data_IF_337565579986
#
_entry.id   IF_337565579986
#
_cell.length_a   1.000
_cell.length_b   1.000
_cell.length_c   1.000
_cell.angle_alpha   90.00
_cell.angle_beta   90.00
_cell.angle_gamma   90.00
#
_symmetry.space_group_name_H-M   'P 1'
#
loop_
_entity.id
_entity.type
_entity.pdbx_description
1 polymer ?
#
# COMPACT_ATOMS: atom_id res chain seq x y z
N UNK A 1 -37.04 52.38 10.34
CA UNK A 1 -35.40 52.94 10.59
C UNK A 1 -35.50 52.96 12.56
N UNK A 2 -34.65 51.87 12.85
CA UNK A 2 -33.72 51.79 13.82
C UNK A 2 -32.72 50.62 13.77
N UNK A 3 -31.17 51.28 13.48
CA UNK A 3 -30.49 50.13 13.92
C UNK A 3 -29.70 49.72 14.60
N UNK A 4 -30.10 48.55 15.41
CA UNK A 4 -29.42 48.44 16.51
C UNK A 4 -27.66 47.97 16.12
N UNK A 5 -26.91 48.54 16.38
CA UNK A 5 -25.50 48.42 16.66
C UNK A 5 -25.23 47.39 17.27
N UNK A 6 -24.27 46.20 17.72
CA UNK A 6 -23.83 45.47 18.25
C UNK A 6 -22.28 45.69 18.03
N UNK A 7 -21.66 46.35 19.49
CA UNK A 7 -20.63 46.81 19.34
C UNK A 7 -20.15 45.42 20.68
N UNK A 8 -19.10 44.73 19.78
CA UNK A 8 -18.30 43.78 21.57
C UNK A 8 -17.42 43.53 20.90
N UNK A 9 -16.05 44.30 22.26
CA UNK A 9 -15.33 44.77 22.46
C UNK A 9 -13.81 43.69 22.31
N UNK A 10 -12.50 43.67 21.05
CA UNK A 10 -11.95 42.25 21.21
C UNK A 10 -11.26 42.70 22.14
N UNK A 11 -10.73 42.04 23.34
CA UNK A 11 -10.14 41.44 24.45
C UNK A 11 -8.96 40.94 24.53
N UNK A 12 -7.55 41.62 23.94
CA UNK A 12 -6.46 40.88 24.18
C UNK A 12 -6.37 40.77 25.05
N UNK A 13 -5.39 39.37 25.57
CA UNK A 13 -4.60 38.96 26.74
C UNK A 13 -3.70 38.39 26.39
N UNK A 14 -2.40 39.57 26.58
CA UNK A 14 -1.04 39.04 26.59
C UNK A 14 -0.75 38.47 27.84
N UNK A 15 -0.24 37.13 27.56
CA UNK A 15 0.49 36.33 28.36
C UNK A 15 2.12 36.33 28.24
N UNK A 16 2.81 36.69 29.08
CA UNK A 16 3.94 36.58 29.01
C UNK A 16 4.90 35.78 29.11
N UNK A 17 6.09 35.43 28.01
CA UNK A 17 7.07 34.52 27.82
C UNK A 17 8.08 34.45 28.59
N UNK A 18 7.92 33.57 29.40
CA UNK A 18 8.47 33.41 30.65
C UNK A 18 10.01 31.78 29.61
N UNK A 19 10.94 32.73 29.85
CA UNK A 19 12.28 32.14 29.06
C UNK A 19 13.11 31.41 30.39
N UNK A 20 13.45 30.29 30.19
CA UNK A 20 13.81 29.71 31.44
C UNK A 20 15.02 28.62 31.21
N UNK A 21 16.55 29.06 30.84
CA UNK A 21 17.33 28.54 30.82
C UNK A 21 17.75 27.50 31.60
N UNK A 22 17.87 26.30 31.10
CA UNK A 22 18.73 25.23 31.96
C UNK A 22 19.48 24.50 31.17
N UNK A 23 20.69 25.27 31.51
CA UNK A 23 21.82 24.66 30.37
C UNK A 23 22.73 23.16 31.83
N UNK A 24 21.85 22.19 30.95
CA UNK A 24 22.53 20.72 31.90
C UNK A 24 23.67 20.66 30.73
N UNK A 25 24.64 20.91 31.16
CA UNK A 25 25.93 20.06 30.24
C UNK A 25 26.21 18.40 30.58
N UNK A 26 25.34 17.50 29.19
CA UNK A 26 25.67 16.02 29.28
C UNK A 26 27.06 16.15 29.02
N UNK A 27 28.24 15.75 29.69
CA UNK A 27 29.42 14.63 29.25
C UNK A 27 28.77 13.87 28.45
N UNK A 28 29.47 12.57 27.81
CA UNK A 28 29.83 12.25 27.10
C UNK A 28 30.57 11.99 26.20
N UNK A 29 31.55 11.73 26.39
CA UNK A 29 33.05 11.53 26.08
C UNK A 29 32.45 10.82 23.93
N UNK A 30 33.26 11.28 23.30
CA UNK A 30 33.23 11.01 21.99
C UNK A 30 34.39 10.00 22.08
N UNK A 31 34.13 8.55 21.60
CA UNK A 31 35.07 7.62 21.29
C UNK A 31 35.84 7.28 20.53
N UNK A 32 37.31 8.01 19.89
CA UNK A 32 37.43 7.69 18.33
C UNK A 32 36.94 6.11 17.46
N UNK A 33 36.67 7.13 16.31
CA UNK A 33 36.53 6.67 14.95
C UNK A 33 38.21 5.58 15.03
N UNK A 34 37.82 4.47 14.91
CA UNK A 34 39.42 3.42 14.11
C UNK A 34 38.97 3.73 12.62
N UNK A 35 39.86 4.38 11.83
CA UNK A 35 39.97 4.68 10.28
C UNK A 35 40.22 3.15 9.63
N UNK A 36 39.46 2.57 8.96
CA UNK A 36 39.94 1.31 8.40
C UNK A 36 40.23 2.61 7.03
N UNK A 37 41.88 2.58 6.60
CA UNK A 37 42.64 2.44 5.97
C UNK A 37 42.91 1.07 4.94
N UNK A 38 41.60 1.17 3.42
CA UNK A 38 41.59 -0.07 2.73
C UNK A 38 42.90 0.71 1.94
N UNK A 39 43.57 -0.79 1.70
CA UNK A 39 44.87 -0.36 0.65
C UNK A 39 44.78 -1.16 -0.64
N UNK A 40 44.93 -0.17 -1.93
CA UNK A 40 44.71 -1.23 -2.67
C UNK A 40 45.25 -2.15 -3.35
N UNK A 41 44.83 -3.67 -3.46
CA UNK A 41 45.82 -4.16 -4.04
C UNK A 41 45.57 -4.81 -5.64
N UNK A 42 46.62 -3.29 -6.65
CA UNK A 42 46.86 -4.49 -7.49
C UNK A 42 45.47 -5.10 -8.63
N UNK A 43 45.81 -4.07 -9.80
CA UNK A 43 45.86 -4.10 -11.04
C UNK A 43 45.93 -5.20 -11.69
N UNK A 44 45.18 -6.26 -12.24
CA UNK A 44 45.58 -7.29 -13.43
C UNK A 44 45.25 -6.82 -14.93
N UNK A 45 45.48 -5.92 -15.79
CA UNK A 45 45.22 -6.21 -17.12
C UNK A 45 45.34 -6.88 -18.09
N UNK A 46 44.59 -8.01 -18.58
CA UNK A 46 44.30 -8.46 -19.82
C UNK A 46 43.84 -7.74 -21.45
N UNK A 47 44.49 -7.00 -21.97
CA UNK A 47 43.32 -6.65 -23.19
C UNK A 47 43.91 -7.91 -23.82
N UNK A 48 42.72 -8.19 -24.82
CA UNK A 48 43.44 -7.94 -26.17
C UNK A 48 42.36 -7.23 -26.92
N UNK A 49 42.87 -6.88 -28.13
CA UNK A 49 42.86 -6.16 -29.41
C UNK A 49 41.38 -7.20 -30.34
N UNK A 50 40.76 -6.31 -31.37
CA UNK A 50 40.50 -6.99 -32.73
C UNK A 50 39.09 -6.64 -32.92
N UNK A 51 39.25 -5.91 -34.20
CA UNK A 51 37.89 -5.32 -34.93
C UNK A 51 37.95 -5.90 -36.38
N UNK A 52 37.08 -6.51 -37.04
CA UNK A 52 36.50 -6.83 -38.10
C UNK A 52 35.61 -8.21 -38.06
N UNK A 53 34.65 -7.51 -39.21
CA UNK A 53 33.85 -8.29 -40.06
C UNK A 53 33.94 -7.93 -41.32
N UNK A 54 33.93 -8.55 -42.94
CA UNK A 54 32.36 -9.52 -43.09
C UNK A 54 32.73 -10.60 -44.00
N UNK A 55 31.79 -11.26 -44.13
CA UNK A 55 30.84 -12.02 -45.33
C UNK A 55 31.55 -13.49 -45.60
N UNK A 56 30.83 -14.45 -45.27
CA UNK A 56 30.56 -15.75 -46.56
C UNK A 56 31.41 -16.10 -47.60
N UNK A 57 31.20 -17.56 -48.39
CA UNK A 57 29.66 -18.53 -48.33
C UNK A 57 30.13 -19.83 -47.93
N UNK A 58 28.95 -20.76 -48.28
CA UNK A 58 29.17 -22.05 -48.90
C UNK A 58 28.88 -23.14 -47.52
N UNK A 59 27.11 -23.65 -47.87
CA UNK A 59 27.03 -24.95 -48.61
C UNK A 59 26.94 -26.10 -47.31
N UNK A 60 26.37 -27.28 -47.67
CA UNK A 60 24.87 -27.79 -48.05
C UNK A 60 25.00 -29.64 -47.43
N UNK A 61 23.60 -29.35 -46.86
CA UNK A 61 22.89 -30.40 -46.87
C UNK A 61 23.47 -31.76 -46.21
N UNK A 62 23.30 -32.60 -45.37
CA UNK A 62 21.90 -33.70 -45.59
C UNK A 62 21.02 -34.12 -44.48
N UNK A 63 19.83 -33.58 -44.43
CA UNK A 63 18.74 -34.56 -43.73
C UNK A 63 17.94 -35.54 -44.31
N UNK A 64 17.96 -36.47 -43.28
CA UNK A 64 16.80 -37.64 -43.80
C UNK A 64 16.61 -38.32 -42.41
N UNK A 65 15.56 -38.28 -41.88
CA UNK A 65 14.69 -39.89 -41.52
C UNK A 65 13.36 -39.36 -40.65
N UNK A 66 12.61 -39.77 -40.90
CA UNK A 66 11.34 -39.38 -40.42
C UNK A 66 10.85 -40.78 -39.92
N UNK A 67 9.62 -40.58 -39.00
CA UNK A 67 8.59 -41.24 -38.59
C UNK A 67 8.57 -41.29 -36.99
N UNK A 68 7.35 -41.02 -36.45
CA UNK A 68 5.95 -40.98 -36.90
C UNK A 68 5.27 -40.61 -35.40
N UNK A 69 3.95 -40.51 -35.90
CA UNK A 69 2.85 -40.22 -35.01
C UNK A 69 2.66 -40.30 -33.14
N UNK A 70 2.00 -39.73 -32.70
CA UNK A 70 0.90 -39.37 -32.53
C UNK A 70 0.62 -38.51 -30.79
N UNK A 71 -0.41 -37.42 -31.03
CA UNK A 71 -1.99 -37.45 -29.82
C UNK A 71 -1.21 -36.37 -28.99
N UNK A 72 -2.40 -35.42 -29.19
CA UNK A 72 -3.37 -34.67 -27.92
C UNK A 72 -2.53 -33.78 -27.08
N UNK A 73 -2.70 -32.06 -27.31
CA UNK A 73 -3.54 -31.49 -26.04
C UNK A 73 -3.93 -29.92 -26.92
N UNK A 74 -4.97 -29.86 -26.92
CA UNK A 74 -5.19 -28.37 -27.28
C UNK A 74 -4.58 -27.96 -26.50
N UNK A 75 -3.91 -26.26 -26.25
CA UNK A 75 -3.93 -25.36 -24.51
C UNK A 75 -5.11 -25.23 -24.48
N UNK A 76 -5.16 -25.40 -23.26
CA UNK A 76 -6.55 -25.04 -22.36
C UNK A 76 -7.40 -24.01 -22.78
N UNK A 77 -8.14 -23.68 -22.85
CA UNK A 77 -9.58 -22.45 -23.01
C UNK A 77 -8.86 -22.42 -21.10
N UNK A 78 -8.61 -21.61 -21.11
CA UNK A 78 -8.94 -20.92 -19.72
C UNK A 78 -10.25 -20.80 -19.41
N UNK A 79 -11.05 -20.80 -18.26
CA UNK A 79 -12.29 -20.56 -18.33
C UNK A 79 -12.32 -19.09 -18.09
N UNK A 80 -12.53 -18.47 -18.81
CA UNK A 80 -13.29 -16.95 -18.44
C UNK A 80 -13.81 -16.76 -17.05
N UNK A 81 -13.45 -16.21 -15.80
CA UNK A 81 -14.37 -16.36 -14.94
C UNK A 81 -14.87 -14.59 -14.66
N UNK A 82 -15.92 -14.41 -15.32
CA UNK A 82 -16.80 -13.22 -15.72
C UNK A 82 -18.13 -13.49 -14.03
N UNK A 83 -17.44 -13.52 -12.74
CA UNK A 83 -18.74 -13.58 -11.64
C UNK A 83 -18.03 -13.02 -10.63
N UNK A 84 -18.65 -11.72 -9.76
CA UNK A 84 -18.07 -11.18 -8.70
C UNK A 84 -18.55 -11.54 -7.54
N UNK A 85 -17.97 -13.08 -7.54
CA UNK A 85 -18.22 -13.82 -6.08
C UNK A 85 -17.73 -12.97 -4.68
N UNK A 86 -18.88 -11.62 -4.72
CA UNK A 86 -19.04 -11.10 -3.58
C UNK A 86 -19.78 -12.05 -2.24
N UNK A 87 -19.44 -12.73 -1.20
CA UNK A 87 -19.61 -13.52 -0.64
C UNK A 87 -19.10 -13.78 0.98
N UNK A 88 -19.33 -14.63 2.06
CA UNK A 88 -18.54 -14.86 2.79
C UNK A 88 -17.26 -15.41 2.65
N UNK A 89 -16.02 -14.97 3.75
CA UNK A 89 -14.71 -15.17 3.39
C UNK A 89 -14.55 -15.09 4.64
N UNK A 90 -13.76 -16.70 5.56
CA UNK A 90 -12.79 -16.42 6.46
C UNK A 90 -11.41 -15.73 6.35
N UNK A 91 -11.39 -14.86 7.38
CA UNK A 91 -9.63 -14.18 7.66
C UNK A 91 -9.49 -15.15 8.88
N UNK A 92 -7.81 -15.37 8.65
CA UNK A 92 -7.35 -15.50 9.14
C UNK A 92 -7.70 -17.47 10.28
N UNK A 93 -8.62 -18.25 9.58
CA UNK A 93 -9.38 -19.23 9.92
C UNK A 93 -10.54 -18.97 11.14
N UNK A 94 -10.48 -17.44 11.04
CA UNK A 94 -11.43 -17.04 12.17
C UNK A 94 -12.38 -15.92 12.07
N UNK A 95 -12.05 -15.43 11.20
CA UNK A 95 -12.89 -13.59 11.32
C UNK A 95 -13.56 -14.03 10.03
N UNK A 96 -14.63 -13.91 10.17
CA UNK A 96 -16.50 -14.27 8.95
C UNK A 96 -16.13 -12.97 8.72
N UNK A 97 -16.18 -12.45 7.68
CA UNK A 97 -16.98 -10.78 6.59
C UNK A 97 -17.69 -11.33 5.33
N UNK A 98 -18.75 -10.58 5.14
CA UNK A 98 -19.00 -10.60 3.40
C UNK A 98 -18.64 -9.64 2.81
N UNK A 99 -18.39 -10.10 2.02
CA UNK A 99 -17.23 -9.30 1.00
C UNK A 99 -18.56 -8.72 -0.12
N UNK A 100 -18.85 -7.46 -0.08
CA UNK A 100 -19.44 -6.65 -1.53
C UNK A 100 -19.90 -7.36 -2.77
N UNK A 101 -20.97 -7.22 -2.87
CA UNK A 101 -21.47 -7.69 -4.62
C UNK A 101 -20.22 -6.96 -5.65
N UNK A 102 -20.34 -7.37 -6.76
CA UNK A 102 -19.30 -6.97 -8.05
C UNK A 102 -18.19 -6.10 -7.59
N UNK A 103 -17.08 -6.61 -6.43
CA UNK A 103 -15.79 -7.29 -6.74
C UNK A 103 -15.21 -8.50 -6.80
N UNK A 104 -14.53 -8.19 -7.42
CA UNK A 104 -13.13 -9.34 -8.46
C UNK A 104 -12.72 -9.74 -7.73
N UNK A 105 -12.77 -11.27 -7.09
CA UNK A 105 -11.57 -11.74 -6.21
C UNK A 105 -10.31 -11.79 -7.60
N UNK A 106 -9.12 -11.80 -6.85
CA UNK A 106 -7.61 -11.92 -8.04
C UNK A 106 -7.32 -12.66 -6.98
N UNK A 107 -6.17 -13.22 -7.48
CA UNK A 107 -4.76 -13.98 -7.07
C UNK A 107 -4.31 -13.47 -6.71
N UNK A 108 -4.04 -13.41 -5.01
CA UNK A 108 -2.70 -12.55 -4.51
C UNK A 108 -1.67 -12.13 -5.40
N UNK A 109 -0.80 -10.92 -5.34
CA UNK A 109 0.81 -11.37 -6.16
C UNK A 109 1.91 -11.86 -5.03
N UNK A 110 0.84 -11.20 -3.54
CA UNK A 110 2.10 -11.62 -2.96
C UNK A 110 1.76 -12.36 -1.39
N UNK A 111 2.47 -13.55 -1.18
CA UNK A 111 2.09 -14.72 -0.45
C UNK A 111 1.77 -14.38 0.71
N UNK A 112 2.00 -13.19 1.21
CA UNK A 112 1.35 -12.49 2.87
C UNK A 112 -0.10 -12.25 2.63
N UNK A 113 -0.35 -12.03 1.57
CA UNK A 113 -2.26 -11.78 1.38
C UNK A 113 -2.75 -12.94 0.96
N UNK A 114 -3.69 -12.98 1.88
CA UNK A 114 -4.96 -13.97 2.14
C UNK A 114 -6.05 -13.77 1.06
N UNK A 115 -6.53 -12.77 1.13
CA UNK A 115 -7.49 -12.25 0.20
C UNK A 115 -7.04 -11.13 -0.94
N UNK A 116 -7.74 -10.88 -2.30
CA UNK A 116 -7.40 -9.83 -2.76
C UNK A 116 -8.37 -9.91 -4.02
N UNK A 117 -9.05 -8.69 -3.89
CA UNK A 117 -9.92 -7.95 -4.96
C UNK A 117 -9.85 -6.57 -6.10
N UNK A 118 -10.16 -6.94 -6.57
CA UNK A 118 -10.41 -6.06 -7.81
C UNK A 118 -12.02 -4.86 -7.32
N UNK A 119 -11.60 -3.90 -7.21
CA UNK A 119 -12.75 -2.98 -7.50
C UNK A 119 -13.37 -2.50 -8.90
N UNK A 120 -14.45 -2.32 -9.61
CA UNK A 120 -14.38 -1.80 -10.60
C UNK A 120 -14.09 -0.31 -10.66
N UNK A 121 -13.33 0.73 -11.59
CA UNK A 121 -13.45 1.69 -11.93
C UNK A 121 -14.92 2.22 -12.18
N UNK A 122 -14.80 3.60 -11.30
CA UNK A 122 -16.41 4.12 -12.15
C UNK A 122 -15.74 5.72 -12.87
N UNK A 123 -17.36 5.96 -13.62
CA UNK A 123 -17.14 6.58 -14.69
C UNK A 123 -15.91 7.81 -14.73
N UNK A 124 -14.79 8.20 -14.90
CA UNK A 124 -14.35 9.15 -15.14
C UNK A 124 -12.50 8.56 -14.27
N UNK A 125 -12.31 7.72 -13.14
CA UNK A 125 -11.52 7.23 -12.68
C UNK A 125 -10.56 6.03 -14.03
N UNK A 126 -9.52 6.23 -13.38
CA UNK A 126 -8.38 5.51 -15.32
C UNK A 126 -8.14 4.30 -14.29
N UNK A 127 -8.59 3.50 -13.29
CA UNK A 127 -8.38 2.30 -12.51
C UNK A 127 -9.20 1.87 -12.15
N UNK A 128 -9.45 0.32 -11.61
CA UNK A 128 -9.68 -0.21 -10.52
C UNK A 128 -9.03 0.07 -9.21
N UNK A 129 -9.42 -0.26 -8.39
CA UNK A 129 -9.62 0.02 -6.63
C UNK A 129 -8.90 -1.28 -6.55
N UNK A 130 -8.52 -1.54 -5.27
CA UNK A 130 -7.54 -2.52 -5.34
C UNK A 130 -7.81 -3.10 -3.30
N UNK A 131 -8.31 -4.16 -2.99
CA UNK A 131 -8.32 -4.76 -1.52
C UNK A 131 -8.20 -6.02 -1.18
N UNK A 132 -7.38 -5.56 -0.06
CA UNK A 132 -6.19 -6.66 0.23
C UNK A 132 -6.24 -6.66 1.48
N UNK A 133 -6.32 -8.35 2.16
CA UNK A 133 -6.47 -9.20 3.61
C UNK A 133 -5.80 -9.76 3.46
N UNK A 134 -4.44 -8.98 5.24
CA UNK A 134 -3.15 -10.01 5.67
C UNK A 134 -2.96 -10.02 7.14
N UNK A 135 -2.49 -10.40 7.39
CA UNK A 135 -1.87 -10.86 8.67
C UNK A 135 -0.81 -9.81 8.75
N UNK A 136 -0.56 -9.30 10.06
CA UNK A 136 0.46 -8.20 10.53
C UNK A 136 1.12 -8.42 11.60
N UNK A 137 1.91 -7.97 11.96
CA UNK A 137 2.62 -7.73 13.67
C UNK A 137 2.93 -6.41 13.98
N UNK A 138 3.51 -5.82 15.16
CA UNK A 138 3.32 -4.55 15.62
C UNK A 138 2.18 -3.61 15.94
N UNK A 139 2.84 -2.65 16.59
CA UNK A 139 1.65 -1.84 17.34
C UNK A 139 0.39 -1.38 16.33
N UNK A 140 -0.63 -1.48 16.28
CA UNK A 140 -1.93 -0.29 15.80
C UNK A 140 -1.19 0.43 15.08
N UNK A 141 -0.98 1.59 16.17
CA UNK A 141 -0.43 2.96 15.52
C UNK A 141 0.80 3.08 14.92
N UNK A 142 1.94 2.17 15.10
CA UNK A 142 3.10 1.98 13.70
C UNK A 142 2.45 1.59 12.69
N UNK A 143 1.39 0.69 12.74
CA UNK A 143 0.74 0.37 11.47
C UNK A 143 0.04 1.21 10.34
N UNK A 144 -0.77 2.10 11.02
CA UNK A 144 -1.53 3.41 11.01
C UNK A 144 -0.51 4.33 10.44
N UNK A 145 0.09 4.64 11.36
CA UNK A 145 1.10 5.79 10.78
C UNK A 145 2.12 5.32 9.66
N UNK A 146 2.62 3.94 9.29
CA UNK A 146 3.01 3.72 8.06
C UNK A 146 2.38 3.85 6.74
N UNK A 147 0.64 3.74 6.76
CA UNK A 147 -0.08 4.22 6.09
C UNK A 147 -0.23 5.07 5.43
N UNK A 148 0.03 6.28 6.65
CA UNK A 148 -0.42 7.73 6.53
C UNK A 148 0.75 7.93 5.64
N UNK A 149 1.91 7.47 5.89
CA UNK A 149 3.53 7.98 5.01
C UNK A 149 3.37 7.71 3.69
N UNK A 150 2.56 6.48 3.29
CA UNK A 150 2.37 6.13 2.20
C UNK A 150 2.14 7.27 0.98
N UNK A 151 1.13 8.16 1.60
CA UNK A 151 0.29 9.59 1.26
C UNK A 151 1.12 10.90 1.43
N UNK A 152 1.56 11.69 0.05
CA UNK A 152 1.34 13.25 0.76
C UNK A 152 0.30 13.82 0.22
N UNK A 153 -0.01 14.89 1.17
CA UNK A 153 -1.16 15.14 0.90
C UNK A 153 -0.94 17.04 0.90
N UNK A 154 -1.37 17.86 0.10
CA UNK A 154 -1.46 19.30 -0.34
C UNK A 154 -0.34 19.77 0.59
N UNK A 155 0.47 20.92 0.27
CA UNK A 155 1.50 21.22 0.80
C UNK A 155 0.45 22.89 1.14
N UNK A 156 0.82 23.03 2.89
CA UNK A 156 -0.02 24.20 3.69
C UNK A 156 -1.35 23.55 3.96
N UNK A 157 -1.57 22.30 3.52
CA UNK A 157 -2.84 21.65 4.54
C UNK A 157 -2.85 20.91 5.69
N UNK A 158 -2.67 20.63 6.86
CA UNK A 158 -2.29 19.64 7.82
C UNK A 158 -2.88 18.50 7.73
N UNK A 159 -1.75 17.36 7.87
CA UNK A 159 -2.65 16.02 7.02
C UNK A 159 -3.71 15.55 8.04
N UNK A 160 -4.13 15.90 9.35
CA UNK A 160 -4.93 15.66 10.20
C UNK A 160 -6.77 15.91 9.35
N UNK A 161 -6.28 16.85 7.60
CA UNK A 161 -7.62 17.43 7.68
C UNK A 161 -7.93 15.78 6.35
N UNK A 162 -6.79 15.43 6.21
CA UNK A 162 -6.99 14.43 5.05
C UNK A 162 -7.15 13.08 5.63
N UNK A 163 -7.17 13.11 7.21
CA UNK A 163 -6.43 11.56 7.56
C UNK A 163 -7.89 11.38 9.29
N UNK A 164 -9.15 10.22 8.82
CA UNK A 164 -9.92 10.30 9.70
C UNK A 164 -9.79 9.03 10.51
N UNK A 165 -9.86 9.13 11.32
CA UNK A 165 -9.78 7.32 12.10
C UNK A 165 -10.62 6.85 13.67
N UNK A 166 -11.92 6.04 13.64
CA UNK A 166 -12.56 5.49 14.38
C UNK A 166 -12.00 4.24 14.90
N UNK A 167 -12.26 4.35 16.22
CA UNK A 167 -12.11 2.58 16.47
C UNK A 167 -13.69 2.44 17.08
N UNK A 168 -14.01 1.03 16.93
CA UNK A 168 -15.51 0.16 16.56
C UNK A 168 -15.37 -0.69 17.39
N UNK A 169 -15.73 -1.59 18.26
CA UNK A 169 -16.49 -2.70 18.62
C UNK A 169 -16.81 -3.34 17.87
N UNK A 170 -16.96 -4.48 17.36
CA UNK A 170 -17.62 -5.46 16.25
C UNK A 170 -17.70 -6.98 17.06
N UNK A 171 -18.83 -7.21 17.35
CA UNK A 171 -18.69 -8.68 17.89
C UNK A 171 -17.89 -9.10 19.14
N UNK A 172 -17.03 -7.92 20.15
CA UNK A 172 -16.26 -8.37 20.86
C UNK A 172 -14.74 -7.99 20.53
N UNK A 173 -14.68 -7.69 19.43
CA UNK A 173 -13.29 -7.94 18.63
C UNK A 173 -13.06 -6.08 18.04
N UNK A 174 -12.48 -5.59 18.94
CA UNK A 174 -11.54 -4.29 18.46
C UNK A 174 -11.26 -4.10 16.77
N UNK A 175 -11.66 -2.64 16.28
CA UNK A 175 -11.71 -2.22 14.74
C UNK A 175 -11.12 -1.12 14.86
N UNK A 176 -9.80 -1.09 14.29
CA UNK A 176 -9.68 0.39 13.82
C UNK A 176 -10.06 0.64 12.45
N UNK A 177 -10.52 2.09 12.32
CA UNK A 177 -11.00 2.83 10.88
C UNK A 177 -10.11 3.77 10.56
N UNK A 178 -9.82 3.49 9.38
CA UNK A 178 -8.57 4.68 8.96
C UNK A 178 -8.92 5.18 7.62
N UNK A 179 -9.28 6.31 7.16
CA UNK A 179 -9.65 6.87 5.62
C UNK A 179 -8.39 7.79 5.53
N UNK A 180 -7.79 7.86 4.52
CA UNK A 180 -6.62 9.06 3.95
C UNK A 180 -6.85 8.97 2.67
N UNK A 181 -7.16 10.41 2.30
CA UNK A 181 -6.79 11.32 0.85
C UNK A 181 -5.77 11.45 0.56
N UNK A 182 -5.39 11.79 -0.26
CA UNK A 182 -4.22 12.87 -0.93
C UNK A 182 -3.31 11.62 -2.45
N UNK A 183 -1.72 12.19 -2.43
CA UNK A 183 -1.33 11.47 -3.33
C UNK A 183 -0.90 10.63 -3.13
N UNK A 184 -1.36 9.39 -3.65
CA UNK A 184 -0.30 7.74 -2.87
C UNK A 184 0.61 7.41 -3.35
N UNK A 185 2.21 7.55 -2.73
CA UNK A 185 3.22 6.84 -3.15
C UNK A 185 3.15 5.61 -3.41
N UNK A 186 2.94 4.87 -5.10
CA UNK A 186 2.46 3.34 -5.40
C UNK A 186 4.28 2.51 -5.28
N UNK A 187 4.80 2.32 -4.31
CA UNK A 187 5.60 1.54 -4.75
C UNK A 187 5.87 0.44 -4.87
N UNK A 188 6.47 -0.06 -6.50
CA UNK A 188 6.96 -1.58 -6.81
C UNK A 188 7.88 -2.12 -6.00
N UNK A 189 7.66 -2.79 -5.12
CA UNK A 189 9.00 -3.81 -4.54
C UNK A 189 9.79 -3.08 -3.30
N UNK A 190 10.29 -4.40 -2.62
CA UNK A 190 11.24 -3.72 -1.44
C UNK A 190 12.56 -3.01 -1.58
N UNK A 191 13.07 -1.96 -2.69
CA UNK A 191 13.24 -1.08 -3.26
C UNK A 191 12.64 0.49 -2.99
N UNK A 192 12.44 0.91 -1.93
CA UNK A 192 11.94 2.51 -1.64
C UNK A 192 12.28 3.46 -2.53
N UNK A 193 13.23 3.48 -3.73
CA UNK A 193 13.25 4.09 -4.83
C UNK A 193 12.08 4.95 -5.92
N UNK A 194 11.66 3.99 -6.15
CA UNK A 194 10.44 3.96 -7.39
C UNK A 194 8.99 3.49 -7.73
N UNK A 195 8.74 5.07 -6.55
CA UNK A 195 7.40 5.23 -6.03
C UNK A 195 7.04 5.98 -6.91
N UNK A 196 5.40 5.34 -7.66
CA UNK A 196 4.80 5.80 -8.35
C UNK A 196 4.13 6.91 -8.37
N UNK A 197 3.64 8.55 -7.84
CA UNK A 197 2.56 8.94 -7.30
C UNK A 197 1.46 9.12 -7.95
N UNK A 198 0.67 8.84 -7.36
CA UNK A 198 -1.14 8.44 -7.51
C UNK A 198 -1.28 9.41 -7.07
N UNK A 199 -1.91 10.99 -7.92
CA UNK A 199 -2.96 11.96 -7.40
C UNK A 199 -4.43 11.61 -6.89
N UNK A 200 -5.26 11.96 -6.37
CA UNK A 200 -6.25 11.99 -5.91
C UNK A 200 -7.15 10.52 -5.93
N UNK A 201 -6.14 9.91 -4.92
CA UNK A 201 -5.99 8.41 -4.49
C UNK A 201 -6.50 8.90 -2.92
N UNK A 202 -7.65 7.73 -2.22
CA UNK A 202 -7.96 7.49 -0.94
C UNK A 202 -7.49 6.09 -0.77
N UNK A 203 -7.61 6.00 0.39
CA UNK A 203 -7.30 4.54 1.43
C UNK A 203 -8.25 4.55 2.07
N UNK A 204 -9.26 3.23 2.56
CA UNK A 204 -9.87 2.78 3.44
C UNK A 204 -9.33 2.07 4.35
N UNK A 205 -8.90 1.68 5.13
CA UNK A 205 -8.29 0.76 6.02
C UNK A 205 -8.87 0.36 7.28
N UNK A 206 -8.87 -1.05 7.37
CA UNK A 206 -9.50 -1.30 8.79
C UNK A 206 -8.22 -2.35 9.59
N UNK A 207 -8.00 -2.45 10.61
CA UNK A 207 -7.23 -2.81 11.75
C UNK A 207 -7.88 -3.61 12.86
N UNK A 208 -7.90 -5.09 12.49
CA UNK A 208 -8.66 -6.39 13.59
C UNK A 208 -7.75 -6.67 14.56
N UNK A 209 -7.84 -5.86 15.75
CA UNK A 209 -7.05 -6.72 16.89
C UNK A 209 -7.80 -8.40 17.15
N UNK A 210 -6.03 -8.73 17.44
CA UNK A 210 -6.19 -10.06 17.38
C UNK A 210 -5.89 -10.34 18.94
N UNK A 211 -6.18 -11.59 19.65
CA UNK A 211 -5.63 -11.63 20.73
C UNK A 211 -4.24 -12.76 20.82
N UNK A 212 -3.60 -13.20 19.92
CA UNK A 212 -2.54 -14.01 19.49
C UNK A 212 -1.34 -12.74 19.01
N UNK A 213 -1.60 -11.89 18.99
CA UNK A 213 -0.31 -10.43 19.09
C UNK A 213 -0.08 -10.35 18.09
N UNK A 214 -0.88 -10.77 16.29
CA UNK A 214 -1.32 -10.25 15.10
C UNK A 214 -2.66 -9.38 15.13
N UNK A 215 -2.43 -8.66 14.03
CA UNK A 215 -3.45 -8.05 13.57
C UNK A 215 -3.75 -8.28 12.13
N UNK A 216 -5.18 -7.93 12.28
CA UNK A 216 -5.93 -8.45 10.99
C UNK A 216 -5.61 -6.88 9.83
N UNK A 217 -5.00 -6.82 8.42
CA UNK A 217 -5.19 -5.39 7.93
C UNK A 217 -6.45 -6.15 6.71
N UNK A 218 -7.22 -5.16 6.61
CA UNK A 218 -7.90 -5.31 5.29
C UNK A 218 -8.18 -3.52 4.78
N UNK A 219 -7.10 -3.40 3.61
CA UNK A 219 -6.57 -2.13 2.80
C UNK A 219 -7.53 -2.23 1.59
N UNK A 220 -8.38 -1.21 1.68
CA UNK A 220 -9.21 -0.51 0.44
C UNK A 220 -8.69 0.43 -0.36
N UNK A 221 -7.61 0.66 -1.63
CA UNK A 221 -7.39 2.10 -1.86
C UNK A 221 -7.62 1.95 -3.74
N UNK A 222 -7.34 2.96 -3.89
CA UNK A 222 -7.30 3.54 -5.57
C UNK A 222 -8.29 5.00 -6.37
N UNK A 223 -8.79 5.09 -7.01
CA UNK A 223 -8.85 6.32 -7.40
C UNK A 223 -10.06 6.64 -6.12
N UNK A 224 -9.86 7.95 -5.57
CA UNK A 224 -10.94 8.86 -4.55
C UNK A 224 -12.18 8.66 -5.23
N UNK A 225 -12.66 8.56 -6.24
CA UNK A 225 -14.07 8.28 -6.66
C UNK A 225 -14.26 7.19 -6.71
N UNK A 226 -14.14 6.50 -7.31
CA UNK A 226 -13.72 4.95 -6.95
C UNK A 226 -13.87 4.39 -5.49
N UNK A 227 -13.09 4.98 -4.98
CA UNK A 227 -13.30 4.71 -3.40
C UNK A 227 -14.08 5.18 -2.51
N UNK A 228 -14.32 6.32 -3.02
CA UNK A 228 -15.53 7.13 -2.42
C UNK A 228 -17.20 6.24 -2.46
N UNK A 229 -16.92 6.00 -3.48
CA UNK A 229 -18.60 5.04 -4.50
C UNK A 229 -18.77 3.78 -3.43
N UNK A 230 -17.19 3.19 -3.02
CA UNK A 230 -18.03 1.96 -2.28
C UNK A 230 -17.73 2.08 -0.80
N UNK A 231 -17.35 3.35 -0.09
CA UNK A 231 -17.21 3.54 1.02
C UNK A 231 -18.31 3.09 1.90
N UNK A 232 -19.15 2.87 1.79
CA UNK A 232 -20.76 2.54 2.52
C UNK A 232 -20.73 0.93 2.37
N UNK A 233 -20.24 0.47 0.84
CA UNK A 233 -20.08 -1.14 1.06
C UNK A 233 -19.01 -1.49 1.93
N UNK A 234 -17.83 -0.95 1.79
CA UNK A 234 -16.71 -1.34 2.82
C UNK A 234 -16.72 -1.53 4.20
N UNK A 235 -17.58 -0.60 4.56
CA UNK A 235 -18.38 -0.68 5.91
C UNK A 235 -18.89 -1.36 6.12
N UNK A 236 -19.92 -1.66 5.21
CA UNK A 236 -20.62 -2.82 6.05
C UNK A 236 -19.86 -4.19 6.14
N UNK A 237 -19.02 -4.18 4.98
CA UNK A 237 -18.49 -5.63 4.86
C UNK A 237 -17.73 -5.85 6.45
N UNK A 238 -16.95 -4.61 7.00
CA UNK A 238 -16.14 -5.00 8.04
C UNK A 238 -17.41 -5.11 9.23
N UNK A 239 -18.42 -3.98 8.96
CA UNK A 239 -19.18 -4.29 10.51
C UNK A 239 -20.02 -5.79 10.23
N UNK A 240 -20.22 -6.66 9.11
CA UNK A 240 -20.42 -7.71 9.39
C UNK A 240 -19.71 -8.85 10.28
N UNK A 241 -18.50 -8.34 10.81
CA UNK A 241 -17.55 -8.60 11.43
C UNK A 241 -17.83 -9.61 12.84
N UNK A 242 -17.63 -11.38 12.09
CA UNK A 242 -17.97 -12.35 13.50
C UNK A 242 -17.15 -13.35 13.34
N UNK A 243 -17.13 -14.06 14.35
CA UNK A 243 -16.67 -15.36 14.64
C UNK A 243 -17.15 -16.97 14.15
#
# INVERSE_FOLDING_TARGET
MSQLRFSMKVAWINVAVYSACFLAVMGCQQAPQDEVVIRPEKTVVVQPTGTSTPQQPTSNESGLMASEKENVESPATQPEQPEGNGGEIVLAGKYRLTVPQGWQRRTPAISMIEYEFSVPAVTGDPRDGRVTFMAAGGSVEANIQRWINQFEHPQGQPASDHVKQETLEIAGTRVHFVDITGTYMESSGPMMGNAVPRENYRMLGAVIESQDGLSYFIKFYGPEKTVAANAEAFRKMIESLHR
#
